data_IF_397378062661
#
_entry.id   IF_397378062661
#
_cell.length_a   1.000
_cell.length_b   1.000
_cell.length_c   1.000
_cell.angle_alpha   90.00
_cell.angle_beta   90.00
_cell.angle_gamma   90.00
#
_symmetry.space_group_name_H-M   'P 1'
#
loop_
_entity.id
_entity.type
_entity.pdbx_description
1 polymer ?
#
# COMPACT_ATOMS: atom_id res chain seq x y z
N UNK A 1 6.21 21.40 -24.08
CA UNK A 1 4.95 20.48 -23.77
C UNK A 1 4.82 21.20 -22.62
N UNK A 2 3.49 21.48 -22.46
CA UNK A 2 2.79 21.87 -21.33
C UNK A 2 1.53 21.15 -20.68
N UNK A 3 1.99 20.98 -19.52
CA UNK A 3 0.67 20.09 -19.16
C UNK A 3 0.39 20.90 -17.81
N UNK A 4 -1.03 20.67 -18.11
CA UNK A 4 -2.12 21.51 -17.07
C UNK A 4 -2.77 20.61 -16.25
N UNK A 5 -2.34 20.46 -14.59
CA UNK A 5 -2.87 19.68 -14.15
C UNK A 5 -3.42 20.17 -12.99
N UNK A 6 -5.07 19.95 -12.72
CA UNK A 6 -6.16 20.63 -11.61
C UNK A 6 -5.84 20.28 -10.57
N UNK A 7 -6.40 20.10 -9.40
CA UNK A 7 -6.54 19.98 -8.13
C UNK A 7 -7.09 18.41 -8.12
N UNK A 8 -8.04 18.02 -8.60
CA UNK A 8 -8.41 17.01 -8.83
C UNK A 8 -7.57 16.01 -9.48
N UNK A 9 -6.78 15.76 -10.15
CA UNK A 9 -5.52 15.53 -10.50
C UNK A 9 -4.84 15.08 -9.97
N UNK A 10 -4.18 16.12 -8.95
CA UNK A 10 -3.10 16.51 -8.25
C UNK A 10 -3.55 14.94 -7.23
N UNK A 11 -4.65 15.18 -6.90
CA UNK A 11 -5.37 13.99 -5.89
C UNK A 11 -4.95 12.74 -6.52
N UNK A 12 -5.81 12.73 -7.74
CA UNK A 12 -5.43 11.05 -8.31
C UNK A 12 -3.93 10.60 -8.71
N UNK A 13 -3.32 11.33 -8.67
CA UNK A 13 -1.93 11.18 -9.14
C UNK A 13 -0.96 10.75 -7.81
N UNK A 14 -1.40 11.71 -6.69
CA UNK A 14 -1.18 11.27 -4.93
C UNK A 14 -1.60 10.28 -5.03
N UNK A 15 -2.75 9.29 -4.76
CA UNK A 15 -3.40 8.44 -5.09
C UNK A 15 -2.51 6.89 -5.75
N UNK A 16 -2.67 7.57 -6.84
CA UNK A 16 -1.31 6.41 -7.77
C UNK A 16 0.05 5.78 -7.66
N UNK A 17 0.42 7.17 -6.81
CA UNK A 17 2.08 7.12 -6.38
C UNK A 17 1.75 6.30 -5.48
N UNK A 18 0.40 6.30 -4.40
CA UNK A 18 0.77 5.78 -2.91
C UNK A 18 0.54 3.66 -3.42
N UNK A 19 -0.42 3.98 -4.60
CA UNK A 19 -0.89 2.34 -5.06
C UNK A 19 0.19 1.72 -5.40
N UNK A 20 1.06 2.59 -6.68
CA UNK A 20 2.27 2.15 -6.96
C UNK A 20 3.38 1.66 -6.23
N UNK A 21 3.67 2.13 -5.30
CA UNK A 21 4.32 1.99 -4.30
C UNK A 21 3.87 0.61 -3.11
N UNK A 22 2.62 0.89 -3.35
CA UNK A 22 1.91 -0.47 -2.37
C UNK A 22 2.46 -2.10 -2.99
N UNK A 23 2.09 -1.72 -4.51
CA UNK A 23 2.40 -2.89 -5.57
C UNK A 23 3.81 -3.02 -5.64
N UNK A 24 4.62 -2.33 -5.53
CA UNK A 24 5.90 -2.30 -6.06
C UNK A 24 6.70 -3.56 -4.52
N UNK A 25 6.31 -2.71 -3.62
CA UNK A 25 6.59 -3.58 -2.03
C UNK A 25 5.97 -5.08 -2.05
N UNK A 26 4.66 -5.40 -2.59
CA UNK A 26 3.90 -6.55 -2.95
C UNK A 26 4.31 -7.44 -3.51
N UNK A 27 5.08 -6.71 -4.88
CA UNK A 27 5.93 -7.47 -5.75
C UNK A 27 6.89 -8.03 -5.40
N UNK A 28 7.98 -7.20 -4.62
CA UNK A 28 9.07 -7.64 -4.32
C UNK A 28 9.14 -8.69 -2.82
N UNK A 29 7.73 -8.93 -2.66
CA UNK A 29 7.46 -9.77 -1.33
C UNK A 29 7.07 -11.57 -2.40
N UNK A 30 6.33 -11.10 -3.35
CA UNK A 30 6.23 -12.24 -4.42
C UNK A 30 7.51 -12.78 -4.56
N UNK A 31 8.01 -11.94 -5.53
CA UNK A 31 9.32 -12.08 -6.18
C UNK A 31 10.40 -12.82 -5.57
N UNK A 32 10.35 -12.57 -4.30
CA UNK A 32 11.52 -13.27 -2.92
C UNK A 32 10.69 -14.36 -2.05
N UNK A 33 9.79 -14.80 -2.65
CA UNK A 33 9.10 -15.93 -1.86
C UNK A 33 8.81 -17.19 -2.59
N UNK A 34 8.84 -17.96 -2.51
CA UNK A 34 8.17 -19.57 -2.80
C UNK A 34 6.68 -19.67 -2.10
N UNK A 35 5.85 -20.68 -2.95
CA UNK A 35 4.63 -20.89 -2.49
C UNK A 35 4.44 -22.82 -2.20
N UNK A 36 3.53 -23.17 -1.26
CA UNK A 36 3.43 -24.23 -1.29
C UNK A 36 2.59 -24.54 -1.00
N UNK A 37 1.74 -25.87 -1.02
CA UNK A 37 0.74 -26.33 -0.56
C UNK A 37 0.75 -26.46 1.04
N UNK A 38 0.04 -26.11 1.86
CA UNK A 38 0.14 -26.61 3.09
C UNK A 38 -1.27 -27.39 3.88
N UNK A 39 -1.17 -27.99 4.70
CA UNK A 39 -2.18 -28.17 5.70
C UNK A 39 -2.09 -28.05 7.07
N UNK A 40 -3.90 -27.91 7.42
CA UNK A 40 -3.85 -27.40 9.02
C UNK A 40 -3.66 -28.62 9.61
N UNK A 41 -2.64 -29.22 10.63
CA UNK A 41 -2.24 -30.29 11.18
C UNK A 41 -2.68 -29.81 12.57
N UNK A 42 -2.57 -28.83 13.58
CA UNK A 42 -3.32 -29.09 14.52
C UNK A 42 -3.83 -27.47 15.28
N UNK A 43 -4.21 -27.71 16.43
CA UNK A 43 -4.31 -26.39 17.13
C UNK A 43 -3.99 -26.86 18.20
N UNK A 44 -4.06 -25.24 18.99
CA UNK A 44 -3.23 -24.99 20.62
C UNK A 44 -4.19 -23.82 20.71
N UNK A 45 -5.09 -24.28 21.67
CA UNK A 45 -5.46 -22.92 22.87
C UNK A 45 -5.03 -22.59 23.99
N UNK A 46 -4.33 -21.59 23.83
CA UNK A 46 -3.28 -20.57 24.58
C UNK A 46 -4.39 -19.52 25.57
N UNK A 47 -4.72 -20.84 26.74
CA UNK A 47 -5.69 -19.68 27.99
C UNK A 47 -4.11 -18.94 28.66
N UNK A 48 -4.51 -17.58 28.50
CA UNK A 48 -3.88 -17.04 29.60
C UNK A 48 -3.97 -17.39 30.83
N UNK A 49 -2.41 -17.39 31.66
CA UNK A 49 -2.63 -17.84 32.95
C UNK A 49 -3.20 -16.78 34.26
N UNK A 50 -3.76 -15.63 34.28
CA UNK A 50 -4.04 -14.83 34.98
C UNK A 50 -5.47 -14.13 34.52
N UNK A 51 -6.66 -15.04 33.41
CA UNK A 51 -8.08 -14.64 33.22
C UNK A 51 -8.49 -16.18 33.02
N UNK A 52 -9.81 -16.21 33.28
CA UNK A 52 -10.93 -17.25 33.55
C UNK A 52 -11.38 -17.54 31.75
N UNK A 53 -10.46 -16.90 30.64
CA UNK A 53 -11.10 -16.54 29.52
C UNK A 53 -9.73 -17.45 28.37
N UNK A 54 -9.99 -18.21 27.95
CA UNK A 54 -9.21 -18.96 26.88
C UNK A 54 -9.31 -18.28 25.42
N UNK A 55 -8.60 -17.15 24.68
CA UNK A 55 -8.68 -16.55 23.94
C UNK A 55 -7.90 -16.60 22.67
N UNK A 56 -7.31 -17.05 22.67
CA UNK A 56 -6.14 -17.19 21.04
C UNK A 56 -6.00 -18.76 20.81
N UNK A 57 -6.68 -19.25 19.79
CA UNK A 57 -6.57 -20.55 18.87
C UNK A 57 -5.33 -19.99 17.94
N UNK A 58 -3.98 -21.05 18.50
CA UNK A 58 -2.69 -20.83 17.60
C UNK A 58 -3.20 -21.64 16.57
N UNK A 59 -3.26 -22.29 14.98
CA UNK A 59 -3.72 -22.93 14.09
C UNK A 59 -2.04 -23.76 13.50
N UNK A 60 -1.48 -24.56 13.76
CA UNK A 60 -0.20 -24.81 12.94
C UNK A 60 -0.77 -25.53 11.82
N UNK A 61 0.64 -25.02 10.83
CA UNK A 61 -0.13 -25.43 9.56
C UNK A 61 1.45 -25.88 9.06
N UNK A 62 1.08 -27.46 8.61
CA UNK A 62 2.38 -28.08 8.07
C UNK A 62 2.87 -28.19 6.10
N UNK A 63 3.53 -27.95 6.03
CA UNK A 63 4.47 -27.82 4.74
C UNK A 63 5.34 -28.45 3.97
N UNK A 64 5.56 -29.06 3.24
CA UNK A 64 6.46 -29.42 2.58
C UNK A 64 7.15 -28.41 1.98
N UNK A 65 8.85 -28.21 1.96
CA UNK A 65 9.44 -27.19 1.20
C UNK A 65 11.49 -28.46 0.86
N UNK A 66 11.63 -28.05 -0.33
CA UNK A 66 12.91 -28.80 -0.40
C UNK A 66 12.79 -30.78 0.45
N UNK A 67 11.75 -30.94 -0.02
CA UNK A 67 11.91 -33.04 0.37
C UNK A 67 11.88 -33.07 2.38
N UNK A 68 11.83 -31.56 3.09
CA UNK A 68 11.69 -31.97 4.77
C UNK A 68 10.89 -31.19 4.91
N UNK A 69 10.09 -31.45 5.66
CA UNK A 69 8.76 -31.09 6.43
C UNK A 69 8.47 -29.76 7.46
N UNK A 70 8.17 -28.98 7.53
CA UNK A 70 8.04 -27.87 8.08
C UNK A 70 6.81 -27.66 8.75
N UNK A 71 6.84 -27.25 9.94
CA UNK A 71 5.12 -26.53 10.54
C UNK A 71 6.04 -25.30 10.99
N UNK A 72 4.19 -24.46 10.64
CA UNK A 72 4.30 -22.99 11.26
C UNK A 72 2.99 -22.36 11.64
N UNK A 73 3.32 -21.39 12.65
CA UNK A 73 2.08 -21.03 13.07
C UNK A 73 0.94 -20.09 12.23
N UNK A 74 -0.43 -19.79 12.33
CA UNK A 74 -1.02 -19.55 11.47
C UNK A 74 -0.57 -17.41 12.36
N UNK A 75 -1.17 -16.41 11.70
CA UNK A 75 -1.26 -15.44 12.12
C UNK A 75 -2.95 -15.29 12.83
N UNK A 76 -2.25 -14.59 14.26
CA UNK A 76 -3.58 -14.52 15.08
C UNK A 76 -4.55 -13.99 14.55
N UNK A 77 -5.69 -14.37 14.57
CA UNK A 77 -7.24 -14.34 14.23
C UNK A 77 -7.93 -15.37 13.07
N UNK A 78 -6.77 -16.26 13.08
CA UNK A 78 -7.74 -17.56 12.03
C UNK A 78 -8.10 -18.65 12.59
N UNK A 79 -9.33 -18.69 12.58
CA UNK A 79 -9.55 -20.02 13.41
C UNK A 79 -9.55 -20.91 11.46
N UNK A 80 -8.64 -21.83 11.37
CA UNK A 80 -8.57 -23.02 10.54
C UNK A 80 -9.49 -24.26 11.15
N UNK A 81 -10.33 -24.92 10.29
CA UNK A 81 -10.45 -26.25 11.16
C UNK A 81 -9.06 -26.75 10.55
N UNK A 82 -9.26 -28.28 11.25
CA UNK A 82 -7.61 -29.38 10.84
C UNK A 82 -8.39 -29.91 9.55
N UNK A 83 -7.52 -30.30 8.65
CA UNK A 83 -7.07 -30.48 7.39
C UNK A 83 -7.71 -29.38 6.24
N UNK A 84 -8.18 -28.20 6.76
CA UNK A 84 -7.71 -27.14 5.75
C UNK A 84 -6.77 -27.63 4.84
N UNK A 85 -6.78 -27.35 3.07
CA UNK A 85 -5.87 -27.06 2.47
C UNK A 85 -5.41 -25.27 2.46
N UNK A 86 -4.34 -24.95 2.61
CA UNK A 86 -3.90 -23.75 2.82
C UNK A 86 -2.82 -23.93 1.58
N UNK A 87 -2.44 -22.49 0.93
CA UNK A 87 -1.30 -21.88 1.08
C UNK A 87 -0.31 -20.90 1.41
N UNK A 88 0.92 -21.65 1.76
CA UNK A 88 2.09 -20.73 2.91
C UNK A 88 3.18 -20.36 1.77
N UNK A 89 3.17 -19.29 2.20
CA UNK A 89 4.68 -18.30 1.83
C UNK A 89 5.63 -18.24 2.25
N UNK A 90 6.60 -18.73 1.74
CA UNK A 90 8.16 -18.88 2.59
C UNK A 90 8.49 -17.64 1.97
N UNK A 91 8.96 -16.97 2.49
CA UNK A 91 9.69 -15.36 2.59
C UNK A 91 10.86 -15.67 2.66
N UNK A 92 11.30 -14.79 1.83
CA UNK A 92 13.28 -15.00 1.66
C UNK A 92 13.89 -16.71 1.28
N UNK A 93 12.58 -17.32 1.02
CA UNK A 93 13.32 -18.90 0.59
C UNK A 93 14.13 -19.36 1.43
N UNK A 94 13.19 -18.76 3.04
CA UNK A 94 13.42 -19.39 3.89
C UNK A 94 12.26 -20.32 4.55
N UNK A 95 12.40 -21.54 5.41
CA UNK A 95 10.81 -21.96 5.63
C UNK A 95 10.52 -21.75 7.10
N UNK A 96 11.74 -21.15 7.87
CA UNK A 96 11.16 -20.63 9.17
C UNK A 96 10.47 -19.53 8.94
N UNK A 97 10.59 -18.21 8.18
CA UNK A 97 9.50 -17.69 7.71
C UNK A 97 8.22 -17.58 6.97
N UNK A 98 7.91 -18.93 7.09
CA UNK A 98 6.67 -19.30 6.64
C UNK A 98 5.41 -18.43 6.74
N UNK A 99 4.45 -17.91 6.22
CA UNK A 99 3.37 -17.42 6.47
C UNK A 99 2.44 -17.95 6.27
N UNK A 100 0.86 -18.30 6.39
CA UNK A 100 -0.36 -18.41 5.69
C UNK A 100 -0.76 -17.36 4.71
N UNK A 101 -0.81 -17.76 3.86
CA UNK A 101 -1.30 -17.08 2.76
C UNK A 101 -2.88 -17.29 2.45
N UNK A 102 -3.95 -16.00 3.35
CA UNK A 102 -5.16 -15.50 2.44
C UNK A 102 -5.26 -14.53 1.68
N UNK A 103 -5.70 -14.07 0.95
CA UNK A 103 -5.32 -13.65 0.20
C UNK A 103 -6.48 -12.34 0.52
N UNK A 104 -7.23 -11.98 1.72
CA UNK A 104 -7.63 -11.05 2.34
C UNK A 104 -6.44 -10.35 3.20
N UNK A 105 -5.63 -11.53 3.82
CA UNK A 105 -4.74 -11.68 4.57
C UNK A 105 -3.19 -10.50 4.66
N UNK A 106 -3.10 -11.43 3.03
CA UNK A 106 -2.09 -10.42 2.25
C UNK A 106 -2.19 -8.73 1.41
N UNK A 107 -3.64 -8.90 0.91
CA UNK A 107 -4.08 -7.56 -0.42
C UNK A 107 -4.75 -7.03 0.85
N UNK A 108 -5.55 -7.16 1.28
CA UNK A 108 -6.47 -6.54 2.45
C UNK A 108 -6.30 -5.35 3.31
N UNK A 109 -5.20 -6.41 4.02
CA UNK A 109 -4.87 -5.65 5.58
C UNK A 109 -3.66 -4.48 5.08
N UNK A 110 -2.91 -4.65 4.14
CA UNK A 110 -1.99 -3.90 4.02
C UNK A 110 -2.40 -2.71 2.86
N UNK A 111 -3.77 -2.97 1.82
CA UNK A 111 -4.36 -2.07 1.09
C UNK A 111 -4.97 -0.85 2.29
N UNK A 112 -5.52 -1.37 3.17
CA UNK A 112 -5.77 -0.76 4.45
C UNK A 112 -5.25 0.08 4.73
N UNK A 113 -3.97 -0.31 5.21
CA UNK A 113 -2.95 0.34 5.54
C UNK A 113 -2.74 1.72 4.91
N UNK A 114 -2.63 1.82 3.78
CA UNK A 114 -2.24 3.05 2.51
C UNK A 114 -3.46 4.00 2.66
N UNK A 115 -4.47 3.61 3.21
CA UNK A 115 -5.87 5.09 3.71
C UNK A 115 -5.07 5.99 4.31
N UNK A 116 -4.62 5.95 5.16
CA UNK A 116 -3.67 6.96 6.11
C UNK A 116 -3.15 7.79 5.39
N UNK A 117 -2.06 7.25 4.74
CA UNK A 117 -1.22 8.28 3.67
C UNK A 117 -2.24 9.29 2.54
N UNK A 118 -3.03 8.50 2.07
CA UNK A 118 -3.95 8.97 1.08
C UNK A 118 -4.71 9.46 1.72
N UNK A 119 -5.28 9.89 2.91
CA UNK A 119 -6.39 11.10 3.45
C UNK A 119 -5.44 12.15 3.58
N UNK A 120 -4.03 11.86 4.47
CA UNK A 120 -3.08 12.99 4.83
C UNK A 120 -3.12 13.94 4.05
N UNK A 121 -2.46 13.15 2.44
CA UNK A 121 -2.26 13.99 1.22
C UNK A 121 -3.28 14.55 0.60
N UNK A 122 -4.48 13.92 0.96
CA UNK A 122 -5.40 14.05 -0.12
C UNK A 122 -6.42 15.96 1.12
N UNK A 123 -6.06 15.38 1.98
CA UNK A 123 -6.48 17.02 3.53
C UNK A 123 -5.49 17.90 2.90
N UNK A 124 -4.15 17.87 3.11
CA UNK A 124 -3.08 18.66 2.34
C UNK A 124 -3.47 19.50 1.37
N UNK A 125 -3.66 18.33 0.31
CA UNK A 125 -4.03 18.96 -1.49
C UNK A 125 -5.27 20.20 -1.34
N UNK A 126 -6.05 19.46 -0.39
CA UNK A 126 -7.47 20.32 -0.31
C UNK A 126 -7.32 21.67 0.93
N UNK A 127 -6.50 21.14 1.64
CA UNK A 127 -6.45 22.47 2.36
C UNK A 127 -5.62 23.71 1.78
N UNK A 128 -4.19 23.63 1.48
CA UNK A 128 -3.29 24.12 0.61
C UNK A 128 -3.45 24.82 -0.56
N UNK A 129 -4.20 23.90 -1.82
CA UNK A 129 -4.95 24.14 -3.20
C UNK A 129 -6.14 24.41 -3.17
N UNK A 130 -6.10 25.97 -3.94
CA UNK A 130 -7.62 26.73 -4.10
C UNK A 130 -8.16 26.14 -5.25
N UNK A 131 -9.39 25.61 -5.35
CA UNK A 131 -10.17 24.71 -6.67
C UNK A 131 -10.12 25.15 -7.79
N UNK A 132 -9.51 26.69 -8.06
CA UNK A 132 -9.44 26.86 -9.40
C UNK A 132 -7.66 26.87 -9.70
N UNK A 133 -6.43 26.68 -8.83
CA UNK A 133 -5.68 26.51 -9.38
C UNK A 133 -5.10 25.50 -10.22
N UNK A 134 -4.47 26.15 -11.44
CA UNK A 134 -4.17 25.51 -12.26
C UNK A 134 -2.51 25.34 -12.60
N UNK A 135 -2.02 23.93 -11.88
CA UNK A 135 -0.27 24.29 -12.31
C UNK A 135 -0.09 23.50 -13.83
N UNK A 136 0.71 25.05 -14.39
CA UNK A 136 1.13 24.66 -15.74
C UNK A 136 2.83 24.02 -15.29
N UNK A 137 2.88 22.73 -16.21
CA UNK A 137 4.15 22.54 -15.97
C UNK A 137 5.12 22.31 -17.74
N UNK A 138 5.83 23.56 -17.38
CA UNK A 138 6.23 23.44 -18.58
C UNK A 138 7.79 22.63 -19.19
N UNK A 139 7.69 21.53 -19.52
CA UNK A 139 8.89 21.24 -19.93
C UNK A 139 9.76 21.43 -21.39
N UNK A 140 10.18 22.69 -20.89
CA UNK A 140 10.69 23.74 -22.50
C UNK A 140 12.33 23.76 -21.75
N UNK A 141 13.38 23.54 -23.02
CA UNK A 141 14.69 24.36 -22.39
C UNK A 141 14.22 25.44 -22.59
N UNK A 142 15.10 26.52 -21.19
CA UNK A 142 15.03 27.96 -21.05
C UNK A 142 15.71 28.47 -21.58
N UNK A 143 15.55 28.62 -22.77
CA UNK A 143 16.55 29.83 -23.17
C UNK A 143 16.07 31.43 -22.97
N UNK A 144 16.50 31.57 -21.43
CA UNK A 144 15.65 33.15 -21.31
C UNK A 144 16.74 34.07 -21.89
N UNK A 145 15.91 34.77 -23.23
CA UNK A 145 16.46 36.38 -23.21
C UNK A 145 15.23 36.67 -22.73
N UNK A 146 15.69 37.43 -21.26
CA UNK A 146 15.21 38.82 -20.88
C UNK A 146 14.61 39.77 -22.27
N UNK A 147 13.92 39.38 -22.74
CA UNK A 147 13.15 40.88 -23.10
C UNK A 147 12.37 41.72 -22.16
N UNK A 148 12.64 42.51 -21.74
CA UNK A 148 11.83 43.31 -21.19
C UNK A 148 11.22 44.12 -21.94
N UNK A 149 9.87 44.07 -21.51
CA UNK A 149 8.26 44.60 -21.92
C UNK A 149 8.26 46.08 -21.24
N UNK A 150 8.53 46.91 -21.65
CA UNK A 150 7.79 48.24 -21.92
C UNK A 150 6.54 48.40 -21.04
N UNK A 151 6.32 49.07 -20.20
CA UNK A 151 5.15 49.23 -19.58
C UNK A 151 4.93 50.91 -20.44
N UNK A 152 4.27 51.30 -21.46
CA UNK A 152 4.06 52.21 -21.75
C UNK A 152 2.63 52.83 -21.94
N UNK A 153 1.47 53.01 -21.27
CA UNK A 153 0.32 53.75 -21.18
C UNK A 153 -0.53 53.40 -22.03
N UNK A 154 -2.07 53.60 -21.97
CA UNK A 154 -2.86 54.42 -22.06
C UNK A 154 -4.17 53.98 -20.99
N UNK A 155 -4.69 54.95 -19.88
CA UNK A 155 -5.93 54.93 -19.15
C UNK A 155 -6.59 56.26 -19.95
N UNK A 156 -7.73 56.28 -20.38
CA UNK A 156 -8.37 57.14 -21.05
C UNK A 156 -9.25 57.25 -19.81
N UNK A 157 -8.83 58.83 -18.39
CA UNK A 157 -9.79 59.15 -17.68
C UNK A 157 -10.83 60.06 -18.35
N UNK A 158 -12.17 59.20 -19.34
CA UNK A 158 -13.23 59.93 -19.41
C UNK A 158 -14.35 59.27 -18.43
N UNK A 159 -14.77 59.86 -16.98
CA UNK A 159 -15.45 59.01 -16.72
C UNK A 159 -14.94 58.66 -15.10
N UNK A 160 -14.08 59.73 -14.50
CA UNK A 160 -14.87 59.28 -13.02
C UNK A 160 -13.87 60.61 -12.10
#
# INVERSE_FOLDING_TARGET
MTFKVTRKKLVIISIGIILLFYLINRLNVIINSDFADAQVVGEKIQCNQDSTHCETIIVYIGFTYNNSYYICESEKSEIYPIGEELTVIIKNKDPHNASSFRFAGFWLNSLLYTLLPIMVIAALILAFIKENAVFIINLGKNNKKHATQKNDEYIGLDKL
#
